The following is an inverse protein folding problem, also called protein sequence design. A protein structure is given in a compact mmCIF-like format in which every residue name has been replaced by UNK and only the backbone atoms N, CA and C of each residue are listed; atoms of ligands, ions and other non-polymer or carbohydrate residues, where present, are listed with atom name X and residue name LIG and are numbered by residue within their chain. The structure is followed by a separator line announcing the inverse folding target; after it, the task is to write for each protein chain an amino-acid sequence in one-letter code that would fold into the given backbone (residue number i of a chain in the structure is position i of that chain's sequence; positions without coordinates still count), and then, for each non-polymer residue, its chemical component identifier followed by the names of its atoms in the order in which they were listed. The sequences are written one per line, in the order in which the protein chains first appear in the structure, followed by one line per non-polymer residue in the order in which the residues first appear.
data_IF_921348379416
#
_entry.id   IF_921348379416
#
_cell.length_a   1.000
_cell.length_b   1.000
_cell.length_c   1.000
_cell.angle_alpha   90.00
_cell.angle_beta   90.00
_cell.angle_gamma   90.00
#
_symmetry.space_group_name_H-M   'P 1'
#
loop_
_entity.id
_entity.type
_entity.pdbx_description
1 polymer ?
#
# COMPACT_ATOMS: atom_id res chain seq x y z
N UNK A 1 18.02 -26.04 -5.50
CA UNK A 1 17.18 -25.10 -4.38
C UNK A 1 16.23 -26.27 -3.81
N UNK A 2 16.05 -25.60 -2.71
CA UNK A 2 14.99 -26.51 -1.69
C UNK A 2 13.79 -26.30 -1.94
N UNK A 3 12.70 -26.99 -1.72
CA UNK A 3 11.12 -26.52 -1.95
C UNK A 3 10.95 -25.48 -0.83
N UNK A 4 11.94 -25.35 -0.15
CA UNK A 4 11.29 -23.73 1.08
C UNK A 4 11.54 -22.92 0.90
N UNK A 5 13.00 -22.73 -0.40
CA UNK A 5 13.81 -21.86 -0.76
C UNK A 5 12.74 -21.10 -1.59
N UNK A 6 12.16 -21.96 -2.65
CA UNK A 6 11.67 -21.54 -3.97
C UNK A 6 9.84 -20.78 -3.68
N UNK A 7 9.59 -22.14 -2.38
CA UNK A 7 8.27 -21.24 -1.71
C UNK A 7 8.22 -20.06 -1.59
N UNK A 8 9.57 -19.67 -0.13
CA UNK A 8 9.69 -18.23 0.43
C UNK A 8 9.75 -17.00 -0.60
N UNK A 9 10.59 -17.41 -1.69
CA UNK A 9 10.82 -16.36 -2.52
C UNK A 9 9.76 -16.23 -3.55
N UNK A 10 8.95 -17.65 -4.31
CA UNK A 10 7.37 -17.24 -4.68
C UNK A 10 6.79 -16.43 -3.72
N UNK A 11 6.22 -16.52 -2.75
CA UNK A 11 5.37 -15.80 -1.56
C UNK A 11 5.67 -14.61 -1.44
N UNK A 12 6.84 -14.05 -1.16
CA UNK A 12 7.34 -12.80 -1.11
C UNK A 12 7.33 -11.89 -2.53
N UNK A 13 8.07 -12.71 -4.00
CA UNK A 13 7.80 -12.54 -5.10
C UNK A 13 5.93 -11.84 -5.28
N UNK A 14 5.14 -12.40 -5.22
CA UNK A 14 4.06 -12.35 -5.36
C UNK A 14 3.16 -11.47 -4.50
N UNK A 15 3.94 -11.52 -3.02
CA UNK A 15 3.32 -10.77 -2.13
C UNK A 15 3.69 -8.85 -2.47
N UNK A 16 4.87 -9.13 -3.38
CA UNK A 16 5.35 -7.50 -3.62
C UNK A 16 4.78 -7.20 -4.83
N UNK A 17 4.34 -8.07 -5.90
CA UNK A 17 3.53 -7.67 -7.32
C UNK A 17 2.18 -7.10 -6.55
N UNK A 18 1.54 -8.07 -5.60
CA UNK A 18 0.06 -7.32 -5.42
C UNK A 18 0.56 -6.34 -4.38
N UNK A 19 1.43 -5.97 -3.85
CA UNK A 19 2.03 -4.56 -2.80
C UNK A 19 2.10 -3.29 -3.96
N UNK A 20 2.53 -3.65 -5.38
CA UNK A 20 2.99 -2.57 -6.03
C UNK A 20 1.81 -1.94 -7.12
N UNK A 21 0.54 -2.93 -7.24
CA UNK A 21 -0.18 -3.01 -8.11
C UNK A 21 -1.55 -1.98 -7.11
N UNK A 22 -1.52 -2.67 -5.71
CA UNK A 22 -2.10 -1.78 -4.47
C UNK A 22 -1.84 -0.62 -4.68
N UNK A 23 -0.67 -0.13 -4.13
CA UNK A 23 0.40 0.97 -3.85
C UNK A 23 -0.48 1.84 -5.06
N UNK A 24 -0.34 1.59 -6.91
CA UNK A 24 -0.64 2.51 -7.52
C UNK A 24 -2.60 2.46 -7.64
N UNK A 25 -3.18 1.79 -7.10
CA UNK A 25 -4.33 1.98 -6.74
C UNK A 25 -4.66 2.82 -5.85
N UNK A 26 -3.93 2.80 -4.65
CA UNK A 26 -4.13 3.74 -3.36
C UNK A 26 -3.89 5.07 -4.10
N UNK A 27 -2.84 5.02 -4.58
CA UNK A 27 -2.20 6.60 -5.27
C UNK A 27 -3.37 6.99 -6.03
N UNK A 28 -3.76 6.37 -7.06
CA UNK A 28 -4.86 6.82 -7.72
C UNK A 28 -6.04 7.64 -7.08
N UNK A 29 -6.39 6.80 -5.93
CA UNK A 29 -7.44 7.32 -5.42
C UNK A 29 -7.02 7.90 -4.19
N UNK A 30 -6.35 8.25 -3.60
CA UNK A 30 -5.48 9.61 -2.97
C UNK A 30 -5.40 10.86 -3.85
N UNK A 31 -5.22 10.73 -5.22
CA UNK A 31 -5.39 11.77 -5.84
C UNK A 31 -6.63 12.41 -6.02
N UNK A 32 -7.86 11.25 -6.27
CA UNK A 32 -9.46 11.94 -6.66
C UNK A 32 -9.66 12.45 -5.11
N UNK A 33 -9.59 11.58 -4.23
CA UNK A 33 -9.85 12.42 -2.83
C UNK A 33 -9.06 14.09 -2.54
N UNK A 34 -7.91 13.82 -3.03
CA UNK A 34 -7.38 15.39 -2.96
C UNK A 34 -8.10 16.28 -4.18
N UNK A 35 -7.84 16.23 -5.02
CA UNK A 35 -8.92 16.91 -6.20
C UNK A 35 -10.21 17.25 -5.68
N UNK A 36 -11.30 15.83 -5.08
CA UNK A 36 -12.44 16.34 -4.81
C UNK A 36 -12.79 17.78 -3.82
N UNK A 37 -11.73 17.26 -2.56
CA UNK A 37 -12.01 18.19 -1.06
C UNK A 37 -10.99 19.62 -1.60
N UNK A 38 -9.93 19.42 -1.85
CA UNK A 38 -9.15 20.81 -2.02
C UNK A 38 -9.30 21.48 -3.84
N UNK A 39 -8.92 20.54 -5.04
CA UNK A 39 -9.16 20.96 -5.99
C UNK A 39 -7.71 20.84 -6.93
N UNK A 40 -7.44 21.35 -7.75
CA UNK A 40 -6.46 20.62 -8.69
C UNK A 40 -4.91 20.79 -7.90
N UNK A 41 -4.62 22.19 -6.99
CA UNK A 41 -3.56 22.34 -6.52
C UNK A 41 -3.28 21.43 -5.64
N UNK A 42 -4.52 20.31 -4.39
CA UNK A 42 -4.32 19.58 -3.79
C UNK A 42 -4.10 17.84 -4.68
N UNK A 43 -4.99 18.05 -5.57
CA UNK A 43 -4.46 16.55 -6.55
C UNK A 43 -2.98 16.84 -6.97
N UNK A 44 -2.28 17.98 -7.96
CA UNK A 44 -1.09 17.98 -8.17
C UNK A 44 0.47 17.97 -6.78
N UNK A 45 0.14 18.62 -5.89
CA UNK A 45 0.92 18.06 -4.77
C UNK A 45 0.67 16.37 -4.15
N UNK A 46 -0.74 15.71 -4.65
CA UNK A 46 -0.67 14.10 -4.46
C UNK A 46 0.43 13.90 -5.19
N UNK A 47 0.61 14.24 -6.53
CA UNK A 47 1.66 13.69 -7.60
C UNK A 47 2.63 13.68 -7.14
N UNK A 48 3.50 14.71 -6.56
CA UNK A 48 4.99 15.10 -5.85
C UNK A 48 4.99 14.59 -5.02
N UNK A 49 4.31 14.72 -4.20
CA UNK A 49 4.31 13.74 -2.83
C UNK A 49 3.29 12.76 -2.00
N UNK A 50 3.61 11.29 -2.98
CA UNK A 50 2.44 10.36 -3.16
C UNK A 50 2.71 9.82 -1.35
N UNK A 51 3.53 9.45 -0.84
CA UNK A 51 3.56 8.99 0.37
C UNK A 51 3.07 9.86 1.42
N UNK A 52 3.77 11.19 1.47
CA UNK A 52 2.75 12.20 2.74
C UNK A 52 1.60 12.78 2.56
N UNK A 53 0.99 12.46 1.06
CA UNK A 53 -0.17 12.69 0.60
C UNK A 53 -1.60 11.49 1.26
N UNK A 54 -0.76 10.43 1.08
CA UNK A 54 -2.11 8.98 1.43
C UNK A 54 -1.89 8.95 2.84
N UNK A 55 -0.78 9.18 3.56
CA UNK A 55 -0.65 9.06 5.31
C UNK A 55 -1.48 10.24 5.25
N UNK A 56 -1.20 11.40 4.71
CA UNK A 56 -2.74 12.73 4.57
C UNK A 56 -3.62 12.64 5.25
N UNK A 57 -4.18 12.00 3.80
CA UNK A 57 -5.73 11.46 3.24
C UNK A 57 -6.27 10.33 4.20
N UNK A 58 -5.19 9.06 4.91
CA UNK A 58 -5.50 8.18 5.52
C UNK A 58 -6.06 8.48 6.73
N UNK A 59 -5.41 9.19 7.16
CA UNK A 59 -5.84 10.04 8.87
C UNK A 59 -7.16 10.77 8.58
N UNK A 60 -7.14 11.53 7.48
CA UNK A 60 -8.61 12.01 7.22
C UNK A 60 -9.73 11.50 7.42
N UNK A 61 -9.54 10.76 6.45
CA UNK A 61 -10.90 9.56 5.83
C UNK A 61 -11.15 8.75 7.44
N UNK A 62 -10.18 8.18 7.92
CA UNK A 62 -9.82 7.57 9.40
C UNK A 62 -11.30 8.48 9.81
N UNK A 63 -10.84 9.60 10.17
CA UNK A 63 -11.45 10.34 11.27
C UNK A 63 -12.37 11.17 11.04
N UNK A 64 -13.23 11.32 9.18
CA UNK A 64 -14.66 11.42 8.89
C UNK A 64 -15.41 10.25 8.67
N UNK A 65 -14.80 9.24 8.45
CA UNK A 65 -15.88 8.25 8.28
C UNK A 65 -15.68 6.68 8.49
N UNK A 66 -14.32 6.75 9.56
CA UNK A 66 -14.21 5.52 9.87
C UNK A 66 -12.72 4.41 9.47
N UNK A 67 -12.30 3.53 10.51
CA UNK A 67 -11.26 2.78 9.46
C UNK A 67 -11.55 1.17 8.97
N UNK A 68 -12.67 1.25 8.79
CA UNK A 68 -13.45 0.13 8.19
C UNK A 68 -13.71 0.48 6.41
N UNK A 69 -13.93 1.99 6.58
CA UNK A 69 -13.35 2.32 5.22
C UNK A 69 -12.71 1.37 4.33
N UNK A 70 -13.42 1.44 2.60
CA UNK A 70 -12.53 0.25 1.98
C UNK A 70 -10.89 0.98 1.40
N UNK A 71 -11.12 2.85 1.57
CA UNK A 71 -9.81 3.23 1.41
C UNK A 71 -9.22 2.99 2.72
N UNK A 72 -8.90 3.12 3.40
CA UNK A 72 -8.31 3.01 4.89
C UNK A 72 -8.25 1.33 5.08
N UNK A 73 -8.86 0.62 4.67
CA UNK A 73 -8.39 -0.86 4.66
C UNK A 73 -7.75 -1.50 3.36
N UNK A 74 -7.99 -0.56 2.12
CA UNK A 74 -6.49 -1.16 1.30
C UNK A 74 -5.58 -0.64 1.70
N UNK A 75 -5.15 0.49 2.48
CA UNK A 75 -4.25 1.30 3.33
C UNK A 75 -3.62 -0.43 4.02
N UNK A 76 -4.26 -0.24 4.86
CA UNK A 76 -3.71 -1.14 5.66
C UNK A 76 -3.48 -2.81 5.03
N UNK A 77 -4.56 -3.10 3.95
CA UNK A 77 -3.89 -4.65 4.02
C UNK A 77 -2.72 -4.22 2.86
N UNK A 78 -1.94 -2.75 2.34
CA UNK A 78 -0.96 -2.99 1.43
C UNK A 78 0.00 -3.07 2.66
N UNK A 79 -0.15 -2.37 3.54
CA UNK A 79 0.82 -2.73 4.80
C UNK A 79 1.16 -4.04 5.48
N UNK A 80 -0.06 -4.65 5.51
CA UNK A 80 -0.16 -6.12 5.39
C UNK A 80 0.59 -6.83 4.31
N UNK A 81 0.93 -6.62 3.61
CA UNK A 81 1.69 -7.13 2.02
C UNK A 81 2.84 -7.11 2.38
N UNK A 82 3.15 -6.01 2.73
CA UNK A 82 4.57 -5.81 3.13
C UNK A 82 5.63 -6.42 4.20
N UNK A 83 4.29 -6.40 5.37
CA UNK A 83 4.85 -7.20 6.42
C UNK A 83 5.08 -9.42 6.07
N UNK A 84 4.04 -9.23 5.14
CA UNK A 84 4.16 -10.70 4.80
C UNK A 84 5.49 -11.41 4.31
N UNK A 85 5.52 -10.39 3.17
CA UNK A 85 6.41 -10.37 1.83
C UNK A 85 8.15 -10.11 2.59
N UNK A 86 7.99 -9.61 2.94
CA UNK A 86 9.10 -9.61 4.35
C UNK A 86 9.56 -10.61 5.31
N UNK A 87 8.42 -10.90 5.63
CA UNK A 87 8.76 -12.28 6.80
C UNK A 87 9.14 -13.33 5.87
N UNK A 88 8.43 -13.23 4.77
CA UNK A 88 8.64 -14.69 3.88
C UNK A 88 10.01 -15.20 3.30
N UNK A 89 10.30 -13.42 2.85
CA UNK A 89 12.27 -13.32 2.68
C UNK A 89 12.81 -13.50 3.63
N UNK A 90 12.56 -13.03 4.99
CA UNK A 90 13.31 -13.48 5.95
C UNK A 90 13.63 -14.92 6.31
N UNK A 91 12.15 -16.15 6.26
CA UNK A 91 12.30 -17.34 6.97
C UNK A 91 13.30 -18.25 5.57
N UNK A 92 13.25 -17.19 4.22
CA UNK A 92 13.84 -18.14 3.21
C UNK A 92 15.03 -18.62 3.70
N UNK A 93 15.55 -19.58 3.36
CA UNK A 93 16.90 -20.36 3.95
C UNK A 93 18.02 -19.75 3.27
N UNK A 94 18.58 -19.19 3.77
CA UNK A 94 20.16 -18.93 3.13
C UNK A 94 21.05 -20.16 3.49
N UNK A 95 21.89 -21.05 2.15
CA UNK A 95 22.09 -21.73 2.22
C UNK A 95 21.41 -23.06 2.25
#
# INVERSE_FOLDING_TARGET
MSAGRIAGTGIAGIALLVAVILALVIHVWTIVIAFSETGLFGGALTLVFPIFSEVYWFIRVWHALGIDTMYCVAILAYLGLWIVGSIAFALTPSK
#
